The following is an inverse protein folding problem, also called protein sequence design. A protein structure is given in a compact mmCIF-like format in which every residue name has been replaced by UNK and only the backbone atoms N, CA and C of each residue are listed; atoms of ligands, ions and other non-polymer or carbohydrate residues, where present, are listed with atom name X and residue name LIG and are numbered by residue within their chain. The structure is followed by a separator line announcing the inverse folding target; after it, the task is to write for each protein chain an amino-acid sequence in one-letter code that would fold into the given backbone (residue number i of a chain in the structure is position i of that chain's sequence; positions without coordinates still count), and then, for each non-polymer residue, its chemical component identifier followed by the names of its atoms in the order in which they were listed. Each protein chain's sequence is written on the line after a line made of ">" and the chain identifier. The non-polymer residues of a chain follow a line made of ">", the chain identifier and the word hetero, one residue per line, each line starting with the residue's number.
data_IF_460933499439
#
_entry.id   IF_460933499439
#
_cell.length_a   1.000
_cell.length_b   1.000
_cell.length_c   1.000
_cell.angle_alpha   90.00
_cell.angle_beta   90.00
_cell.angle_gamma   90.00
#
_symmetry.space_group_name_H-M   'P 1'
#
loop_
_entity.id
_entity.type
_entity.pdbx_description
1 polymer ?
#
# COMPACT_ATOMS: atom_id res chain seq x y z
N UNK A 1 7.62 13.69 12.54
CA UNK A 1 6.45 14.17 11.39
C UNK A 1 7.86 14.72 10.10
N UNK A 2 9.04 15.45 10.69
CA UNK A 2 10.22 15.63 9.59
C UNK A 2 10.55 14.85 8.44
N UNK A 3 10.44 13.54 8.56
CA UNK A 3 10.97 12.69 7.25
C UNK A 3 9.78 11.95 6.39
N UNK A 4 8.60 12.83 6.31
CA UNK A 4 7.56 12.68 5.54
C UNK A 4 7.90 10.54 4.74
N UNK A 5 8.03 9.82 5.73
CA UNK A 5 8.72 8.97 5.28
C UNK A 5 7.38 7.21 5.51
N UNK A 6 6.47 8.04 5.18
CA UNK A 6 5.32 7.02 5.53
C UNK A 6 4.19 6.99 4.10
N UNK A 7 3.52 5.93 3.26
CA UNK A 7 2.55 6.40 2.78
C UNK A 7 1.97 5.19 2.75
N UNK A 8 0.41 5.40 2.49
CA UNK A 8 -0.22 4.33 2.16
C UNK A 8 -0.86 3.85 0.84
N UNK A 9 -1.43 2.56 0.55
CA UNK A 9 -1.24 1.77 -0.70
C UNK A 9 -2.43 1.17 -0.46
N UNK A 10 -3.66 1.10 -1.74
CA UNK A 10 -4.86 0.67 -1.87
C UNK A 10 -5.20 0.41 -3.14
N UNK A 11 -5.92 -0.76 -3.69
CA UNK A 11 -6.15 -0.74 -5.48
C UNK A 11 -7.30 -0.05 -5.72
N UNK A 12 -7.61 1.27 -5.41
CA UNK A 12 -8.97 1.74 -5.29
C UNK A 12 -9.64 1.48 -4.43
N UNK A 13 -9.34 1.17 -3.55
CA UNK A 13 -10.11 0.50 -1.80
C UNK A 13 -10.05 1.47 -0.74
N UNK A 14 -9.25 2.43 -0.35
CA UNK A 14 -9.03 3.26 0.79
C UNK A 14 -9.88 4.12 1.44
N UNK A 15 -10.81 4.42 0.92
CA UNK A 15 -12.32 4.36 1.25
C UNK A 15 -13.09 3.39 1.77
N UNK A 16 -13.20 2.60 0.45
CA UNK A 16 -13.99 1.47 1.35
C UNK A 16 -13.57 0.21 2.47
N UNK A 17 -12.32 0.32 2.35
CA UNK A 17 -11.59 0.21 3.60
C UNK A 17 -11.85 0.68 4.85
N UNK A 18 -12.31 1.49 4.78
CA UNK A 18 -12.85 2.50 5.95
C UNK A 18 -11.87 3.14 6.08
N UNK A 19 -10.65 3.88 5.28
CA UNK A 19 -9.39 3.86 5.78
C UNK A 19 -9.76 5.74 5.13
N UNK A 20 -11.02 6.55 4.89
CA UNK A 20 -10.67 7.77 4.51
C UNK A 20 -10.39 9.09 5.65
N UNK A 21 -10.50 8.98 6.79
CA UNK A 21 -9.98 9.69 7.78
C UNK A 21 -8.73 10.12 7.11
N UNK A 22 -7.87 9.39 6.63
CA UNK A 22 -6.39 9.74 6.15
C UNK A 22 -6.85 10.75 5.36
N UNK A 23 -7.61 11.22 4.60
CA UNK A 23 -7.67 12.42 3.56
C UNK A 23 -7.63 13.43 4.41
N UNK A 24 -8.11 13.70 5.66
CA UNK A 24 -7.77 14.73 6.61
C UNK A 24 -6.32 15.22 6.86
N UNK A 25 -5.18 14.35 6.47
CA UNK A 25 -4.10 15.05 6.63
C UNK A 25 -3.51 14.94 5.33
N UNK A 26 -3.88 14.47 4.39
CA UNK A 26 -3.28 14.35 3.00
C UNK A 26 -3.97 13.74 2.03
N UNK A 27 -3.86 13.50 0.95
CA UNK A 27 -4.30 13.28 -0.37
C UNK A 27 -3.97 12.23 -1.43
N UNK A 28 -4.75 11.72 -1.90
CA UNK A 28 -4.17 10.63 -3.53
C UNK A 28 -3.23 11.40 -3.90
N UNK A 29 -2.23 10.51 -4.30
CA UNK A 29 -1.14 11.07 -5.23
C UNK A 29 -1.73 11.08 -6.56
N UNK A 30 -1.80 12.01 -7.29
CA UNK A 30 -2.38 12.17 -9.06
C UNK A 30 -1.89 12.91 -9.36
N UNK A 31 -1.54 12.99 -10.73
CA UNK A 31 -0.30 13.42 -11.28
C UNK A 31 -0.71 13.39 -13.29
N UNK A 32 -2.52 12.99 -13.23
CA UNK A 32 -2.95 13.55 -14.30
C UNK A 32 -4.15 14.16 -14.19
N UNK A 33 -4.32 14.92 -15.17
CA UNK A 33 -5.83 15.79 -15.76
C UNK A 33 -6.52 15.32 -14.23
N UNK A 34 -7.36 16.89 -13.52
CA UNK A 34 -8.47 16.70 -12.77
C UNK A 34 -9.40 17.27 -13.54
N UNK A 35 -10.77 17.05 -12.80
CA UNK A 35 -11.99 17.14 -13.32
C UNK A 35 -12.41 18.04 -11.74
N UNK A 36 -13.85 18.79 -12.29
CA UNK A 36 -14.82 19.42 -11.22
C UNK A 36 -14.45 18.79 -10.37
N UNK A 37 -15.10 17.51 -10.54
CA UNK A 37 -15.72 16.02 -9.28
C UNK A 37 -14.87 15.73 -8.74
N UNK A 38 -13.49 15.85 -8.90
CA UNK A 38 -12.77 14.89 -8.17
C UNK A 38 -12.37 15.61 -7.08
N UNK A 39 -11.96 14.45 -6.25
CA UNK A 39 -11.78 15.52 -4.53
C UNK A 39 -10.91 14.53 -4.08
N UNK A 40 -9.84 15.18 -3.02
CA UNK A 40 -8.78 14.48 -2.51
C UNK A 40 -8.06 13.91 -3.55
N UNK A 41 -7.37 14.70 -4.24
CA UNK A 41 -6.12 14.53 -5.01
C UNK A 41 -5.09 15.89 -5.14
N UNK A 42 -3.50 15.11 -4.97
CA UNK A 42 -2.58 16.37 -4.65
C UNK A 42 -1.38 15.61 -5.47
N UNK A 43 -0.47 16.11 -6.65
CA UNK A 43 0.55 15.33 -6.83
C UNK A 43 1.79 15.06 -5.70
N UNK A 44 1.49 16.24 -4.54
CA UNK A 44 2.42 15.72 -3.08
C UNK A 44 1.14 14.74 -2.21
N UNK A 45 0.50 13.95 -2.57
CA UNK A 45 -0.24 12.82 -1.82
C UNK A 45 0.33 12.38 -1.19
N UNK A 46 0.04 11.28 -0.21
CA UNK A 46 0.32 10.06 0.63
C UNK A 46 -0.16 8.88 0.09
N UNK A 47 -1.51 8.90 -0.06
CA UNK A 47 -2.23 7.77 -0.55
C UNK A 47 -1.86 7.32 -1.83
N UNK A 48 -1.50 6.15 -2.37
CA UNK A 48 -1.06 5.75 -3.56
C UNK A 48 -2.79 4.57 -3.96
N UNK A 49 -2.91 5.49 -5.18
CA UNK A 49 -4.19 4.00 -5.64
C UNK A 49 -4.20 4.01 -7.31
N UNK A 50 -4.42 2.76 -7.55
CA UNK A 50 -4.69 2.22 -8.81
C UNK A 50 -5.31 1.08 -8.79
N UNK A 51 -6.20 0.19 -9.68
CA UNK A 51 -6.97 -0.67 -9.31
C UNK A 51 -5.91 -1.84 -9.94
N UNK A 52 -4.96 -1.92 -9.14
CA UNK A 52 -4.06 -3.15 -9.24
C UNK A 52 -3.35 -3.60 -7.80
N UNK A 53 -3.41 -4.90 -7.24
CA UNK A 53 -2.81 -5.05 -6.03
C UNK A 53 -1.57 -5.44 -6.55
N UNK A 54 -1.15 -5.53 -7.40
CA UNK A 54 0.28 -6.09 -8.33
C UNK A 54 1.12 -5.11 -8.06
N UNK A 55 0.71 -3.39 -8.71
CA UNK A 55 1.17 -2.22 -8.61
C UNK A 55 1.36 -1.55 -6.89
N UNK A 56 0.23 -1.93 -6.45
CA UNK A 56 0.24 -1.83 -5.53
C UNK A 56 1.04 -2.11 -3.60
N UNK A 57 1.32 -3.84 -4.06
CA UNK A 57 2.15 -4.45 -3.63
C UNK A 57 3.71 -3.61 -3.88
N UNK A 58 3.97 -4.19 -5.29
CA UNK A 58 5.20 -3.38 -5.77
C UNK A 58 5.86 -2.67 -5.57
N UNK A 59 4.75 -1.17 -5.23
CA UNK A 59 5.40 0.26 -5.06
C UNK A 59 5.82 0.01 -3.04
N UNK A 60 5.02 -1.01 -2.32
CA UNK A 60 5.22 -0.54 -1.36
C UNK A 60 6.34 -1.81 -0.85
N UNK A 61 6.50 -2.61 -1.62
CA UNK A 61 8.28 -3.44 -1.32
C UNK A 61 9.39 -2.28 -1.86
N UNK A 62 9.14 -1.64 -3.10
CA UNK A 62 10.27 -0.96 -3.13
C UNK A 62 10.42 0.37 -2.13
N UNK A 63 9.04 0.76 -1.93
CA UNK A 63 9.00 1.65 -0.63
C UNK A 63 10.13 1.01 0.30
N UNK A 64 9.75 0.08 0.96
CA UNK A 64 10.06 -0.57 2.13
C UNK A 64 11.32 -0.51 2.20
N UNK A 65 12.14 -1.73 0.90
CA UNK A 65 13.44 -1.73 0.23
C UNK A 65 13.89 -0.42 0.74
N UNK A 66 13.81 0.54 0.05
CA UNK A 66 14.58 1.94 0.17
C UNK A 66 14.32 2.66 1.48
N UNK A 67 14.01 1.61 2.78
CA UNK A 67 14.07 2.28 4.24
C UNK A 67 13.35 3.00 4.74
N UNK A 68 11.62 2.93 3.70
CA UNK A 68 10.54 3.79 4.50
C UNK A 68 9.24 2.70 5.21
N UNK A 69 8.34 3.37 5.29
CA UNK A 69 6.94 2.59 6.01
C UNK A 69 6.10 2.71 4.87
N UNK A 70 4.84 1.75 5.55
CA UNK A 70 3.67 1.91 4.91
C UNK A 70 3.08 0.74 5.25
N UNK A 71 1.62 0.97 4.47
CA UNK A 71 0.63 0.21 4.66
C UNK A 71 -0.05 -0.32 3.15
N UNK A 72 -0.64 -1.65 3.28
CA UNK A 72 -1.35 -1.93 2.01
C UNK A 72 -2.70 -2.46 2.40
N UNK A 73 -3.40 -1.90 2.15
CA UNK A 73 -5.13 -2.56 2.33
C UNK A 73 -5.91 -3.21 1.05
N UNK A 74 -6.57 -3.87 1.34
CA UNK A 74 -7.06 -4.75 0.13
C UNK A 74 -8.02 -5.67 0.63
N UNK A 75 -9.28 -5.78 -0.45
CA UNK A 75 -10.20 -6.46 -0.04
C UNK A 75 -9.48 -8.23 -0.28
N UNK A 76 -10.53 -8.80 1.42
CA UNK A 76 -9.30 -10.28 1.58
C UNK A 76 -9.72 -11.62 0.18
N UNK A 77 -10.56 -11.01 -0.75
CA UNK A 77 -10.96 -12.19 -1.50
C UNK A 77 -9.54 -11.94 -2.72
N UNK A 78 -9.15 -10.29 -2.93
CA UNK A 78 -8.46 -10.46 -3.83
C UNK A 78 -7.17 -10.42 -3.49
N UNK A 79 -6.67 -10.42 -2.48
CA UNK A 79 -5.54 -10.09 -1.65
C UNK A 79 -4.53 -11.67 -2.80
N UNK A 80 -5.33 -12.40 -2.91
CA UNK A 80 -4.49 -13.94 -3.80
C UNK A 80 -4.06 -13.34 -4.78
N UNK A 81 -4.21 -12.51 -5.64
CA UNK A 81 -3.25 -11.97 -6.81
C UNK A 81 -2.60 -11.78 -6.52
N UNK A 82 -1.53 -11.59 -5.68
CA UNK A 82 -0.45 -11.37 -5.12
C UNK A 82 0.26 -12.48 -4.33
N UNK A 83 -0.14 -13.21 -4.56
CA UNK A 83 0.28 -14.70 -3.36
C UNK A 83 1.93 -14.90 -3.72
N UNK A 84 2.27 -14.56 -5.51
CA UNK A 84 3.09 -14.68 -6.06
C UNK A 84 4.14 -13.69 -5.09
N UNK A 85 3.84 -12.80 -5.20
CA UNK A 85 4.65 -11.56 -4.81
C UNK A 85 5.29 -11.88 -3.49
N UNK A 86 4.14 -11.87 -2.43
CA UNK A 86 4.19 -11.89 -1.48
C UNK A 86 5.20 -12.76 -0.99
N UNK A 87 5.09 -14.41 -2.01
CA UNK A 87 6.24 -15.61 -1.87
C UNK A 87 7.42 -15.02 -2.03
N UNK A 88 7.56 -14.56 -3.06
CA UNK A 88 8.92 -13.65 -3.04
C UNK A 88 9.58 -13.01 -2.10
N UNK A 89 8.67 -12.07 -1.72
CA UNK A 89 9.11 -11.39 -0.82
C UNK A 89 10.06 -11.86 0.37
N UNK A 90 8.62 -13.10 0.78
CA UNK A 90 9.17 -13.93 2.12
C UNK A 90 10.54 -14.88 1.69
N UNK A 91 10.85 -15.09 0.24
CA UNK A 91 12.03 -15.89 0.30
C UNK A 91 13.23 -14.58 0.11
N UNK A 92 13.41 -13.51 -0.02
CA UNK A 92 13.96 -12.76 0.33
C UNK A 92 14.38 -12.01 1.23
N UNK A 93 13.18 -11.85 2.43
CA UNK A 93 13.91 -11.69 4.22
C UNK A 93 14.19 -13.10 4.24
N UNK A 94 14.06 -13.85 4.03
CA UNK A 94 14.61 -15.41 4.64
C UNK A 94 16.24 -15.12 4.27
N UNK A 95 16.62 -14.81 2.75
CA UNK A 95 17.89 -14.98 2.37
C UNK A 95 18.84 -13.66 3.03
N UNK A 96 17.91 -12.27 3.01
CA UNK A 96 18.58 -11.50 3.92
C UNK A 96 19.13 -11.20 5.14
N UNK A 97 18.23 -12.08 5.99
CA UNK A 97 18.93 -12.39 6.88
C UNK A 97 20.06 -12.96 7.46
N UNK A 98 20.28 -14.15 6.20
CA UNK A 98 21.28 -14.57 6.35
C UNK A 98 22.73 -13.72 6.32
N UNK A 99 22.66 -12.50 5.40
CA UNK A 99 23.31 -11.52 4.80
C UNK A 99 24.02 -10.67 5.67
N UNK A 100 25.21 -10.63 6.75
CA UNK A 100 25.25 -9.89 8.07
C UNK A 100 25.63 -8.16 7.84
N UNK A 101 25.77 -8.10 6.94
CA UNK A 101 25.96 -6.15 6.56
C UNK A 101 24.76 -5.90 5.91
N UNK A 102 23.77 -6.39 5.57
CA UNK A 102 21.79 -6.42 5.15
C UNK A 102 21.71 -5.58 6.47
N UNK A 103 20.86 -4.26 6.11
CA UNK A 103 20.39 -3.80 7.27
C UNK A 103 18.54 -4.46 7.23
N UNK A 104 18.19 -4.36 8.67
CA UNK A 104 16.79 -5.04 8.79
C UNK A 104 15.98 -3.93 7.56
N UNK A 105 14.88 -3.94 7.22
CA UNK A 105 13.66 -3.07 6.59
C UNK A 105 12.73 -2.96 7.16
N UNK A 106 11.57 -2.13 7.23
CA UNK A 106 10.29 -1.88 7.84
C UNK A 106 9.67 -3.41 7.10
N UNK A 107 8.47 -3.89 8.35
CA UNK A 107 7.72 -4.80 7.39
C UNK A 107 6.82 -4.82 6.71
N UNK A 108 6.56 -5.33 5.75
CA UNK A 108 5.24 -5.07 5.12
C UNK A 108 4.35 -5.95 5.56
N UNK A 109 3.52 -4.77 5.43
CA UNK A 109 1.92 -4.79 6.38
C UNK A 109 1.07 -4.60 5.57
N UNK A 110 -0.05 -5.27 5.78
CA UNK A 110 -1.22 -5.69 5.18
C UNK A 110 -2.25 -5.44 6.55
N UNK A 111 -3.67 -5.08 5.81
CA UNK A 111 -5.02 -4.70 6.19
C UNK A 111 -5.69 -5.24 5.30
N UNK A 112 -6.16 -6.48 5.53
CA UNK A 112 -6.88 -7.67 5.04
C UNK A 112 -8.45 -6.91 5.78
N UNK A 113 -9.16 -6.43 4.94
CA UNK A 113 -10.72 -6.42 4.76
C UNK A 113 -12.17 -6.30 4.25
N UNK A 114 -12.93 -6.05 4.21
CA UNK A 114 -14.19 -6.41 3.70
C UNK A 114 -13.70 -7.92 3.32
N UNK A 115 -13.91 -8.62 4.51
CA UNK A 115 -13.48 -10.36 4.80
C UNK A 115 -15.02 -10.67 3.73
N UNK A 116 -14.90 -11.97 3.50
CA UNK A 116 -15.50 -13.01 3.15
C UNK A 116 -17.16 -13.20 4.03
N UNK A 117 -16.99 -12.35 5.25
CA UNK A 117 -18.90 -12.64 6.02
C UNK A 117 -19.38 -11.55 6.17
N UNK A 118 -19.06 -10.57 5.42
CA UNK A 118 -19.32 -9.08 5.55
C UNK A 118 -18.70 -8.56 3.46
N UNK A 119 -19.32 -9.33 2.43
CA UNK A 119 -19.18 -8.79 1.61
C UNK A 119 -20.74 -8.54 0.60
N UNK A 120 -21.28 -7.74 1.32
CA UNK A 120 -23.04 -7.08 1.08
C UNK A 120 -22.89 -7.28 -0.16
N UNK A 121 -22.19 -6.93 -1.12
CA UNK A 121 -22.07 -6.15 -2.15
C UNK A 121 -21.56 -7.32 -3.64
#
# INVERSE_FOLDING_TARGET
>A
AQARNFRVFGPDETASNRLQTIFEATDRSWDAETIADDVHLDPSGRVMEVLSEHCCQGWLEGYLLTGRHGLFSCYEAFIHIVDSMVNQHAKWLKTAKEVPWRRPIASLNYLLTSHVWRQDH
#
